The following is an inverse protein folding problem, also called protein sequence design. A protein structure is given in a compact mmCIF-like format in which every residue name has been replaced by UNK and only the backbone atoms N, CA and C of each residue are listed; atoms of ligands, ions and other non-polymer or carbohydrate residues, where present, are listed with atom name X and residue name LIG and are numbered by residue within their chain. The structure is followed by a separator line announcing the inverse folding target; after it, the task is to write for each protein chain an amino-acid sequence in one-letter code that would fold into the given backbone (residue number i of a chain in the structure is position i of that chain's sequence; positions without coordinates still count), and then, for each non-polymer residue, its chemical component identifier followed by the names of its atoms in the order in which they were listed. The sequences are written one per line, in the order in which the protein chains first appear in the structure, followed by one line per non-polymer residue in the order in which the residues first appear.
data_IF_025920776711
#
_entry.id   IF_025920776711
#
_cell.length_a   1.000
_cell.length_b   1.000
_cell.length_c   1.000
_cell.angle_alpha   90.00
_cell.angle_beta   90.00
_cell.angle_gamma   90.00
#
_symmetry.space_group_name_H-M   'P 1'
#
loop_
_entity.id
_entity.type
_entity.pdbx_description
1 polymer ?
#
# COMPACT_ATOMS: atom_id res chain seq x y z
N UNK A 1 -5.94 1.75 -7.21
CA UNK A 1 -5.86 0.73 -8.06
C UNK A 1 -7.36 0.37 -7.92
N UNK A 2 -7.43 -0.92 -8.70
CA UNK A 2 -8.62 -1.38 -9.19
C UNK A 2 -8.60 -2.85 -8.67
N UNK A 3 -9.24 -3.55 -8.38
CA UNK A 3 -9.30 -4.78 -7.71
C UNK A 3 -10.85 -5.75 -7.82
N UNK A 4 -10.68 -7.32 -8.07
CA UNK A 4 -12.03 -7.58 -8.17
C UNK A 4 -12.18 -8.40 -6.64
N UNK A 5 -13.48 -8.35 -6.18
CA UNK A 5 -13.94 -8.86 -4.70
C UNK A 5 -13.61 -10.17 -4.64
N UNK A 6 -12.49 -10.13 -2.97
CA UNK A 6 -12.07 -11.40 -2.93
C UNK A 6 -10.97 -11.74 -3.13
N UNK A 7 -10.35 -10.74 -4.24
CA UNK A 7 -9.04 -10.84 -5.12
C UNK A 7 -7.86 -10.57 -4.01
N UNK A 8 -6.46 -10.69 -4.47
CA UNK A 8 -5.28 -10.07 -3.63
C UNK A 8 -4.83 -9.50 -5.11
N UNK A 9 -3.81 -7.92 -4.18
CA UNK A 9 -2.93 -7.72 -4.70
C UNK A 9 -1.66 -7.26 -4.11
N UNK A 10 -0.40 -6.88 -5.06
CA UNK A 10 0.93 -7.15 -4.22
C UNK A 10 1.33 -6.30 -4.70
N UNK A 11 1.74 -4.90 -4.11
CA UNK A 11 2.55 -3.82 -5.17
C UNK A 11 3.29 -3.63 -4.08
N UNK A 12 4.86 -3.41 -5.39
CA UNK A 12 6.31 -2.96 -4.43
C UNK A 12 6.42 -1.60 -4.56
N UNK A 13 6.52 -0.69 -3.81
CA UNK A 13 6.82 0.94 -3.81
C UNK A 13 7.93 1.46 -4.03
N UNK A 14 9.42 0.45 -4.97
CA UNK A 14 10.61 0.88 -5.25
C UNK A 14 10.42 1.98 -6.56
N UNK A 15 10.73 2.83 -6.55
CA UNK A 15 11.02 3.04 -8.00
C UNK A 15 12.57 4.21 -8.08
N UNK A 16 13.05 3.92 -9.40
CA UNK A 16 14.32 4.17 -9.88
C UNK A 16 15.61 3.89 -8.61
N UNK A 17 16.16 4.86 -8.18
CA UNK A 17 17.15 4.78 -6.95
C UNK A 17 16.60 4.78 -5.55
N UNK A 18 15.33 4.70 -5.37
CA UNK A 18 14.77 5.24 -4.25
C UNK A 18 15.03 3.27 -3.15
N UNK A 19 15.80 3.52 -1.98
CA UNK A 19 16.44 2.84 -1.19
C UNK A 19 14.96 2.95 -0.32
N UNK A 20 14.03 2.02 0.25
CA UNK A 20 13.28 2.12 1.26
C UNK A 20 13.76 1.48 2.61
N UNK A 21 13.81 1.74 3.73
CA UNK A 21 14.24 1.25 5.24
C UNK A 21 13.46 0.67 5.56
N UNK A 22 12.25 1.61 5.70
CA UNK A 22 10.54 0.91 6.26
C UNK A 22 9.61 1.26 5.86
N UNK A 23 8.63 0.43 5.88
CA UNK A 23 6.76 0.92 5.67
C UNK A 23 6.34 0.47 6.27
N UNK A 24 5.44 1.17 7.02
CA UNK A 24 4.75 1.29 8.00
C UNK A 24 2.69 1.94 7.35
N UNK A 25 1.87 0.93 8.43
CA UNK A 25 0.27 1.14 7.96
C UNK A 25 0.42 2.61 9.16
N UNK A 26 0.12 3.94 8.72
CA UNK A 26 -0.86 4.91 9.59
C UNK A 26 -2.43 4.63 9.38
N UNK A 27 -2.90 4.74 8.52
CA UNK A 27 -4.66 3.73 8.46
C UNK A 27 -4.57 2.88 7.76
N UNK A 28 -5.34 1.65 8.35
CA UNK A 28 -5.54 0.35 7.77
C UNK A 28 -7.12 0.42 6.76
N UNK A 29 -6.88 -0.26 5.75
CA UNK A 29 -8.72 -0.58 5.18
C UNK A 29 -9.53 -0.66 6.08
N UNK A 30 -10.85 -0.52 5.20
CA UNK A 30 -12.24 -0.58 5.96
C UNK A 30 -12.64 -2.02 5.16
N UNK A 31 -12.49 -2.44 4.02
CA UNK A 31 -13.58 -3.58 3.75
C UNK A 31 -12.19 -4.94 3.12
N UNK A 32 -10.74 -4.79 3.66
CA UNK A 32 -9.83 -5.53 3.20
C UNK A 32 -8.92 -5.87 4.45
N UNK A 33 -8.09 -6.62 4.04
CA UNK A 33 -7.12 -6.64 4.90
C UNK A 33 -5.42 -6.18 4.46
N UNK A 34 -4.62 -5.58 4.87
CA UNK A 34 -3.15 -4.60 4.45
C UNK A 34 -2.25 -5.53 5.42
N UNK A 35 -1.26 -6.19 4.65
CA UNK A 35 0.15 -6.59 5.43
C UNK A 35 1.28 -5.73 4.42
N UNK A 36 2.25 -5.65 5.27
CA UNK A 36 3.30 -5.09 4.81
C UNK A 36 4.64 -6.36 4.23
N UNK A 37 4.99 -5.77 3.33
CA UNK A 37 5.91 -7.60 2.70
C UNK A 37 6.94 -6.85 1.81
N UNK A 38 7.74 -7.13 2.89
CA UNK A 38 9.41 -6.39 2.49
C UNK A 38 9.32 -4.89 2.08
N UNK A 39 9.71 -4.09 0.60
CA UNK A 39 9.34 -2.81 0.52
C UNK A 39 8.12 -2.85 -0.12
N UNK A 40 6.98 -2.99 -0.03
CA UNK A 40 5.56 -2.76 -0.25
C UNK A 40 4.84 -3.54 0.35
N UNK A 41 3.68 -3.97 0.04
CA UNK A 41 2.53 -4.06 0.49
C UNK A 41 1.65 -5.12 -0.45
N UNK A 42 1.37 -5.89 0.78
CA UNK A 42 -0.20 -7.11 0.17
C UNK A 42 -1.86 -6.80 0.54
N UNK A 43 -2.44 -6.30 -0.37
CA UNK A 43 -4.30 -6.08 -0.17
C UNK A 43 -4.78 -7.33 -0.38
N UNK A 44 -5.22 -7.47 0.53
CA UNK A 44 -6.57 -8.80 0.27
C UNK A 44 -7.81 -8.19 0.49
N UNK A 45 -8.60 -8.12 -0.93
CA UNK A 45 -10.29 -7.64 -0.80
C UNK A 45 -11.08 -8.14 0.16
N UNK A 46 -11.97 -8.18 0.86
CA UNK A 46 -12.88 -8.97 1.01
C UNK A 46 -13.86 -9.29 0.22
N UNK A 47 -14.66 -10.57 0.14
CA UNK A 47 -14.79 -11.11 -0.55
C UNK A 47 -16.52 -10.59 -1.04
N UNK A 48 -17.30 -9.65 0.16
CA UNK A 48 -18.31 -9.05 0.17
C UNK A 48 -18.33 -7.32 0.00
N UNK A 49 -16.95 -7.14 0.01
CA UNK A 49 -16.68 -5.04 -0.15
C UNK A 49 -17.42 -4.94 -1.49
N UNK A 50 -18.27 -3.93 -0.72
CA UNK A 50 -19.00 -3.12 -1.94
C UNK A 50 -18.49 -1.76 -2.35
N UNK A 51 -17.98 -1.31 -3.12
CA UNK A 51 -17.62 0.14 -2.67
C UNK A 51 -16.00 0.36 -2.56
N UNK A 52 -15.55 1.20 -2.67
CA UNK A 52 -14.16 1.99 -2.51
C UNK A 52 -13.17 1.48 -1.03
N UNK A 53 -12.14 1.33 -0.97
CA UNK A 53 -12.07 1.30 0.29
C UNK A 53 -10.09 1.75 0.09
N UNK A 54 -9.55 2.39 1.21
CA UNK A 54 -8.67 3.82 1.12
C UNK A 54 -7.73 2.82 2.54
N UNK A 55 -6.23 3.01 2.66
CA UNK A 55 -5.32 3.10 3.29
C UNK A 55 -4.22 4.09 3.38
N UNK A 56 -3.82 4.65 4.57
CA UNK A 56 -2.37 4.94 4.45
C UNK A 56 -1.33 4.38 4.73
N UNK A 57 0.28 4.82 4.24
CA UNK A 57 1.31 4.20 4.50
C UNK A 57 2.22 5.06 4.70
N UNK A 58 2.97 5.25 5.62
CA UNK A 58 4.60 5.99 5.68
C UNK A 58 5.37 5.29 5.49
N UNK A 59 6.13 5.66 4.14
CA UNK A 59 7.35 5.11 3.73
C UNK A 59 8.58 5.98 4.22
N UNK A 60 9.18 5.31 5.37
CA UNK A 60 11.29 5.79 5.16
C UNK A 60 12.04 5.29 4.11
N UNK A 61 13.13 6.16 4.13
CA UNK A 61 13.46 5.91 2.73
C UNK A 61 14.90 6.83 2.33
N UNK A 62 15.60 6.64 1.45
CA UNK A 62 15.90 7.95 0.27
C UNK A 62 16.20 7.87 -0.83
N UNK A 63 16.13 8.88 -1.59
CA UNK A 63 16.05 9.18 -3.16
C UNK A 63 17.84 9.65 -3.48
N UNK A 64 18.73 8.82 -4.08
CA UNK A 64 20.04 9.02 -3.97
C UNK A 64 20.71 9.36 -2.73
N UNK A 65 21.25 10.10 -1.93
CA UNK A 65 21.54 10.38 -0.81
C UNK A 65 21.26 11.19 0.38
N UNK A 66 19.40 11.77 -0.16
CA UNK A 66 18.89 12.76 0.65
C UNK A 66 17.97 11.51 1.78
N UNK A 67 18.63 11.31 2.95
CA UNK A 67 16.68 10.41 3.97
C UNK A 67 16.17 11.36 3.68
N UNK A 68 14.69 10.83 4.04
CA UNK A 68 13.19 11.58 4.07
C UNK A 68 11.79 10.34 4.61
N UNK A 69 10.93 11.04 4.82
CA UNK A 69 9.61 10.01 4.81
C UNK A 69 8.42 10.70 3.92
N UNK A 70 7.77 9.70 3.32
CA UNK A 70 6.47 10.09 2.33
C UNK A 70 5.54 9.20 2.79
N UNK A 71 4.08 10.03 2.58
CA UNK A 71 3.03 9.61 3.01
C UNK A 71 2.53 9.00 1.78
N UNK A 72 1.81 7.75 1.31
CA UNK A 72 1.21 7.18 0.58
C UNK A 72 -0.57 6.87 0.80
N UNK A 73 -0.95 7.62 -0.02
CA UNK A 73 -2.56 7.20 0.31
C UNK A 73 -3.27 6.44 -0.91
N UNK A 74 -3.67 5.17 -0.78
CA UNK A 74 -3.77 4.24 -1.78
C UNK A 74 -5.34 4.22 -1.81
N UNK A 75 -6.27 4.27 -2.66
CA UNK A 75 -7.84 4.59 -3.10
C UNK A 75 -7.92 2.88 -3.84
N UNK A 76 -8.64 2.00 -3.13
CA UNK A 76 -8.87 0.70 -3.99
C UNK A 76 -10.69 0.32 -4.39
N UNK A 77 -10.80 0.54 -5.66
CA UNK A 77 -11.67 1.11 -6.07
C UNK A 77 -12.03 -0.70 -7.08
N UNK A 78 -13.79 -0.98 -6.81
CA UNK A 78 -13.66 -2.10 -7.20
C UNK A 78 -14.13 -2.08 -9.10
N UNK A 79 -13.76 -3.13 -9.46
CA UNK A 79 -13.91 -3.49 -10.44
C UNK A 79 -14.81 -3.29 -10.71
#
# INVERSE_FOLDING_TARGET
MSIEPGADCIQGLRWSYMQIFNVSVVSGPSRGQLAVVGSGFRYSAESTARGADRFTLLISGKNRHDPGTSTLEVEVNPQ
#
